data_IF_269502368806
#
_entry.id   IF_269502368806
#
_cell.length_a   1.000
_cell.length_b   1.000
_cell.length_c   1.000
_cell.angle_alpha   90.00
_cell.angle_beta   90.00
_cell.angle_gamma   90.00
#
_symmetry.space_group_name_H-M   'P 1'
#
loop_
_entity.id
_entity.type
_entity.pdbx_description
1 polymer ?
#
# COMPACT_ATOMS: atom_id res chain seq x y z
N UNK A 1 1.42 26.94 -13.34
CA UNK A 1 0.75 27.36 -14.54
C UNK A 1 0.54 29.25 -14.47
N UNK A 2 -0.20 29.70 -13.16
CA UNK A 2 -0.01 31.32 -12.84
C UNK A 2 1.25 31.80 -13.60
N UNK A 3 2.35 31.07 -13.21
CA UNK A 3 3.95 32.20 -13.71
C UNK A 3 4.34 31.29 -14.32
N UNK A 4 4.23 30.11 -14.80
CA UNK A 4 5.18 29.21 -15.69
C UNK A 4 4.60 28.91 -16.56
N UNK A 5 4.84 29.13 -17.70
CA UNK A 5 4.09 28.41 -18.83
C UNK A 5 3.45 26.71 -18.96
N UNK A 6 2.71 26.48 -19.08
CA UNK A 6 2.17 25.27 -19.71
C UNK A 6 2.58 24.40 -20.33
N UNK A 7 3.52 24.93 -21.43
CA UNK A 7 4.22 24.22 -22.58
C UNK A 7 3.83 23.57 -23.39
N UNK A 8 3.48 22.49 -22.89
CA UNK A 8 3.13 20.92 -23.74
C UNK A 8 1.66 20.57 -23.11
N UNK A 9 0.51 20.52 -24.12
CA UNK A 9 -0.64 20.58 -23.62
C UNK A 9 -1.34 19.89 -25.06
N UNK A 10 -1.50 18.30 -25.20
CA UNK A 10 -1.97 17.48 -25.86
C UNK A 10 -3.66 17.87 -26.49
N UNK A 11 -3.89 17.84 -27.80
CA UNK A 11 -5.16 17.68 -27.85
C UNK A 11 -6.01 16.96 -28.31
N UNK A 12 -7.40 16.80 -28.28
CA UNK A 12 -8.36 15.72 -28.06
C UNK A 12 -7.64 14.12 -28.84
N UNK A 13 -6.72 14.33 -29.87
CA UNK A 13 -6.89 12.93 -30.23
C UNK A 13 -4.87 12.36 -30.06
N UNK A 14 -4.87 13.05 -28.47
CA UNK A 14 -3.36 13.09 -27.71
C UNK A 14 -2.03 13.42 -28.68
N UNK A 15 -2.24 14.35 -29.96
CA UNK A 15 -1.10 15.41 -30.57
C UNK A 15 -1.04 16.11 -29.63
N UNK A 16 0.37 16.67 -29.36
CA UNK A 16 0.94 17.55 -28.70
C UNK A 16 1.21 18.75 -30.14
N UNK A 17 0.21 19.92 -30.00
CA UNK A 17 0.55 20.83 -30.96
C UNK A 17 1.85 21.59 -30.43
N UNK A 18 2.16 23.21 -31.36
CA UNK A 18 2.95 23.67 -30.92
C UNK A 18 3.15 24.16 -29.23
N UNK A 19 4.22 24.48 -28.27
CA UNK A 19 3.79 24.35 -27.40
C UNK A 19 3.79 25.77 -26.75
N UNK A 20 2.66 26.19 -25.97
CA UNK A 20 2.60 27.46 -25.19
C UNK A 20 3.46 27.77 -24.04
N UNK A 21 3.97 28.76 -24.67
CA UNK A 21 5.38 29.51 -24.04
C UNK A 21 4.91 30.52 -23.02
N UNK A 22 3.52 31.19 -22.93
CA UNK A 22 3.63 32.51 -22.26
C UNK A 22 2.58 31.38 -20.88
N UNK A 23 3.02 32.20 -19.61
CA UNK A 23 2.27 32.48 -18.51
C UNK A 23 0.46 32.75 -18.93
N UNK A 24 -0.61 32.28 -17.59
CA UNK A 24 -1.46 32.89 -17.65
C UNK A 24 -1.06 34.40 -16.66
N UNK A 25 -1.01 34.61 -16.16
CA UNK A 25 -0.05 35.98 -15.75
C UNK A 25 0.60 37.00 -16.89
N UNK A 26 0.98 36.52 -17.83
CA UNK A 26 1.28 37.26 -19.27
C UNK A 26 0.46 37.47 -20.25
N UNK A 27 -0.42 36.88 -19.96
CA UNK A 27 -2.08 36.49 -20.80
C UNK A 27 -1.81 35.77 -22.15
N UNK A 28 -2.42 34.79 -22.80
CA UNK A 28 -2.36 33.71 -23.82
C UNK A 28 -2.87 34.61 -24.98
N UNK A 29 -1.87 33.89 -25.75
CA UNK A 29 -2.74 34.56 -27.16
C UNK A 29 -3.38 33.76 -27.38
N UNK A 30 -5.21 34.09 -28.65
CA UNK A 30 -6.09 33.05 -28.64
C UNK A 30 -5.70 31.82 -29.18
N UNK A 31 -4.65 31.59 -29.93
CA UNK A 31 -4.35 29.69 -30.27
C UNK A 31 -3.99 29.76 -29.46
N UNK A 32 -3.07 29.87 -28.44
CA UNK A 32 -2.56 29.51 -26.90
C UNK A 32 -3.75 29.17 -25.90
N UNK A 33 -4.65 29.66 -26.05
CA UNK A 33 -5.88 29.72 -24.92
C UNK A 33 -6.82 28.62 -25.54
N UNK A 34 -6.96 28.41 -26.57
CA UNK A 34 -7.40 27.39 -27.11
C UNK A 34 -6.77 26.25 -27.26
N UNK A 35 -5.49 26.02 -27.06
CA UNK A 35 -5.11 24.86 -26.66
C UNK A 35 -4.59 24.53 -25.65
N UNK A 36 -4.81 25.30 -24.91
CA UNK A 36 -4.77 24.65 -23.35
C UNK A 36 -6.30 24.52 -22.18
N UNK A 37 -7.64 25.28 -23.67
CA UNK A 37 -8.35 24.40 -22.89
C UNK A 37 -8.72 23.22 -23.23
N UNK A 38 -8.25 22.32 -24.31
CA UNK A 38 -8.50 21.34 -24.76
C UNK A 38 -7.68 20.28 -23.19
N UNK A 39 -6.54 20.57 -23.23
CA UNK A 39 -5.82 20.06 -21.92
C UNK A 39 -6.27 19.93 -21.01
N UNK A 40 -7.48 21.14 -20.38
CA UNK A 40 -8.09 21.58 -19.01
C UNK A 40 -9.02 20.27 -19.19
N UNK A 41 -9.95 20.83 -20.20
CA UNK A 41 -10.77 19.65 -20.39
C UNK A 41 -10.25 18.74 -20.66
N UNK A 42 -9.82 17.40 -21.08
CA UNK A 42 -9.74 16.05 -20.70
C UNK A 42 -8.77 15.95 -19.79
N UNK A 43 -7.88 16.57 -18.64
CA UNK A 43 -7.89 16.62 -17.26
C UNK A 43 -8.70 16.45 -16.90
N UNK A 44 -9.97 17.07 -16.47
CA UNK A 44 -11.35 17.62 -15.83
C UNK A 44 -11.72 15.67 -16.21
N UNK A 45 -11.83 15.67 -17.26
CA UNK A 45 -12.76 14.01 -17.68
C UNK A 45 -12.28 13.11 -17.38
N UNK A 46 -10.67 13.24 -17.66
CA UNK A 46 -9.73 11.76 -17.02
C UNK A 46 -9.90 11.76 -15.49
N UNK A 47 -10.11 12.47 -14.82
CA UNK A 47 -9.74 12.79 -13.47
C UNK A 47 -11.44 12.55 -12.95
N UNK A 48 -12.50 12.58 -13.85
CA UNK A 48 -14.02 12.60 -13.32
C UNK A 48 -14.15 10.83 -13.42
N UNK A 49 -13.76 10.24 -14.73
CA UNK A 49 -14.05 9.24 -15.03
C UNK A 49 -12.75 8.12 -14.24
N UNK A 50 -11.79 8.28 -14.14
CA UNK A 50 -10.31 7.90 -13.77
C UNK A 50 -10.83 7.20 -12.12
N UNK A 51 -11.21 7.70 -11.41
CA UNK A 51 -11.80 8.00 -10.13
C UNK A 51 -13.02 6.75 -9.90
N UNK A 52 -13.33 6.54 -10.97
CA UNK A 52 -15.32 5.40 -10.93
C UNK A 52 -14.72 4.05 -10.70
N UNK A 53 -13.73 3.88 -11.49
CA UNK A 53 -13.09 2.33 -11.49
C UNK A 53 -12.44 1.72 -9.98
N UNK A 54 -11.18 2.46 -9.55
CA UNK A 54 -11.13 2.37 -8.46
C UNK A 54 -11.62 2.87 -6.92
N UNK A 55 -13.06 3.45 -7.44
CA UNK A 55 -13.78 3.35 -6.69
C UNK A 55 -14.71 2.10 -6.81
N UNK A 56 -14.63 2.18 -7.43
CA UNK A 56 -15.63 0.74 -7.78
C UNK A 56 -14.77 -0.33 -6.83
N UNK A 57 -13.60 -1.00 -7.31
CA UNK A 57 -12.87 -1.98 -6.29
C UNK A 57 -12.67 -1.85 -5.15
N UNK A 58 -13.35 -0.48 -4.48
CA UNK A 58 -12.96 -0.17 -3.35
C UNK A 58 -14.08 -0.90 -2.77
N UNK A 59 -15.28 -0.53 -3.15
CA UNK A 59 -16.43 -0.61 -2.72
C UNK A 59 -16.92 -2.21 -2.45
N UNK A 60 -16.29 -2.73 -3.71
CA UNK A 60 -16.21 -4.29 -3.79
C UNK A 60 -15.44 -4.84 -3.22
N UNK A 61 -14.24 -4.67 -2.81
CA UNK A 61 -13.41 -4.85 -1.61
C UNK A 61 -13.86 -5.04 -0.26
N UNK A 62 -14.44 -3.73 -0.16
CA UNK A 62 -14.90 -3.35 1.39
C UNK A 62 -16.08 -4.06 1.75
N UNK A 63 -16.99 -4.54 0.46
CA UNK A 63 -17.97 -5.82 0.64
C UNK A 63 -17.64 -6.87 1.14
N UNK A 64 -16.42 -7.67 0.24
CA UNK A 64 -15.89 -8.84 0.59
C UNK A 64 -15.37 -9.25 1.75
N UNK A 65 -14.79 -8.09 2.18
CA UNK A 65 -13.62 -8.59 3.57
C UNK A 65 -14.97 -7.56 4.93
N UNK A 66 -16.19 -6.84 4.62
CA UNK A 66 -16.51 -6.24 5.38
C UNK A 66 -17.11 -7.36 7.00
N UNK A 67 -16.86 -8.55 7.14
CA UNK A 67 -17.19 -10.10 7.81
C UNK A 67 -15.88 -9.93 8.82
N UNK A 68 -14.89 -9.62 8.12
CA UNK A 68 -13.30 -9.82 8.75
C UNK A 68 -12.66 -8.49 10.01
N UNK A 69 -13.35 -10.04 10.75
CA UNK A 69 -13.05 -8.88 12.21
C UNK A 69 -11.72 -9.82 13.28
N UNK A 70 -11.16 -9.03 13.74
CA UNK A 70 -9.91 -9.58 14.73
C UNK A 70 -11.25 -10.19 15.50
N UNK A 71 -10.94 -11.52 15.87
CA UNK A 71 -11.92 -12.80 16.54
C UNK A 71 -11.26 -13.00 17.97
N UNK A 72 -10.12 -12.97 17.97
CA UNK A 72 -9.17 -14.04 19.34
C UNK A 72 -7.93 -12.93 19.35
N UNK A 73 -7.26 -13.44 20.72
CA UNK A 73 -5.74 -12.93 20.71
C UNK A 73 -4.75 -13.91 20.09
N UNK A 74 -5.29 -15.45 20.32
CA UNK A 74 -4.41 -16.29 19.40
C UNK A 74 -4.91 -17.44 19.06
N UNK A 75 -4.93 -17.83 17.74
CA UNK A 75 -5.52 -19.29 17.43
C UNK A 75 -4.24 -20.28 17.26
N UNK A 76 -3.71 -20.11 17.97
CA UNK A 76 -2.33 -21.36 18.16
C UNK A 76 -1.96 -22.05 16.90
N UNK A 77 -1.91 -21.34 16.20
CA UNK A 77 -1.09 -21.70 14.56
C UNK A 77 0.36 -21.84 14.73
N UNK A 78 0.55 -23.34 14.05
CA UNK A 78 2.02 -22.99 13.87
C UNK A 78 2.56 -22.82 12.39
N UNK A 79 1.63 -22.25 11.50
CA UNK A 79 1.67 -22.07 10.13
C UNK A 79 2.18 -20.86 9.85
N UNK A 80 3.13 -20.75 9.26
CA UNK A 80 3.53 -19.56 9.10
C UNK A 80 4.16 -19.09 7.34
N UNK A 81 4.37 -17.72 7.17
CA UNK A 81 4.58 -17.48 6.00
C UNK A 81 6.39 -17.38 6.00
N UNK A 82 7.44 -17.93 4.98
CA UNK A 82 8.74 -17.95 5.16
C UNK A 82 9.01 -16.65 4.68
N UNK A 83 9.61 -15.34 5.29
CA UNK A 83 10.54 -14.42 4.43
C UNK A 83 12.01 -14.38 4.45
N UNK A 84 12.08 -13.81 3.25
CA UNK A 84 14.13 -13.71 3.77
C UNK A 84 14.48 -12.13 4.64
N UNK A 85 15.14 -12.67 5.25
CA UNK A 85 15.85 -11.01 6.11
C UNK A 85 16.14 -9.76 5.02
N UNK A 86 16.45 -9.91 4.27
CA UNK A 86 16.97 -9.39 2.98
C UNK A 86 16.44 -9.74 1.73
N UNK A 87 15.66 -8.94 0.79
CA UNK A 87 14.47 -8.84 -0.47
C UNK A 87 15.31 -9.04 -1.52
N UNK A 88 15.15 -9.40 -2.52
CA UNK A 88 16.05 -10.18 -3.62
C UNK A 88 16.41 -8.34 -3.99
N UNK A 89 15.94 -7.18 -3.60
CA UNK A 89 16.64 -6.03 -4.33
C UNK A 89 17.98 -5.68 -3.24
N UNK A 90 18.09 -6.55 -2.29
CA UNK A 90 19.07 -5.95 -1.03
C UNK A 90 18.63 -5.64 -0.20
N UNK A 91 17.33 -4.65 -0.20
CA UNK A 91 16.60 -4.45 0.85
C UNK A 91 16.07 -5.13 2.47
N UNK A 92 16.23 -4.57 3.39
CA UNK A 92 16.06 -5.18 4.34
C UNK A 92 14.29 -5.25 4.13
N UNK A 93 13.41 -6.50 4.46
CA UNK A 93 12.37 -7.10 4.80
C UNK A 93 11.66 -6.14 5.58
N UNK A 94 10.90 -4.95 5.36
CA UNK A 94 10.18 -4.74 6.91
C UNK A 94 9.08 -5.68 7.33
N UNK A 95 8.67 -6.69 6.50
CA UNK A 95 7.46 -6.87 6.97
C UNK A 95 7.45 -8.09 7.86
N UNK A 96 8.65 -8.28 8.19
CA UNK A 96 8.90 -9.28 9.35
C UNK A 96 9.18 -8.49 11.19
N UNK A 97 9.12 -7.29 10.80
CA UNK A 97 8.80 -6.40 12.30
C UNK A 97 7.27 -6.50 12.79
N UNK A 98 7.24 -6.02 13.79
CA UNK A 98 5.88 -6.14 14.36
C UNK A 98 4.70 -7.42 13.80
N UNK A 99 5.24 -8.22 13.87
CA UNK A 99 4.46 -9.86 13.67
C UNK A 99 5.15 -10.55 14.65
N UNK A 100 4.73 -11.79 14.41
CA UNK A 100 5.25 -13.18 15.36
C UNK A 100 5.86 -14.32 14.75
N UNK A 101 6.64 -14.33 15.15
CA UNK A 101 7.44 -15.64 14.86
C UNK A 101 6.51 -16.89 15.02
N UNK A 102 6.28 -17.86 13.65
CA UNK A 102 5.28 -19.03 13.17
C UNK A 102 6.38 -20.31 14.16
N UNK A 103 7.58 -20.41 13.93
CA UNK A 103 8.64 -21.41 14.52
C UNK A 103 9.78 -20.92 14.96
N UNK A 104 10.21 -21.92 15.78
CA UNK A 104 11.68 -21.68 16.47
C UNK A 104 12.95 -20.92 15.14
N UNK A 105 13.60 -20.29 15.71
CA UNK A 105 14.58 -19.78 14.88
C UNK A 105 15.94 -20.10 15.62
N UNK A 106 16.44 -20.97 15.34
CA UNK A 106 17.86 -21.45 15.91
C UNK A 106 19.44 -21.02 14.85
N UNK A 107 20.10 -19.79 15.16
CA UNK A 107 21.08 -20.04 14.39
C UNK A 107 22.23 -19.84 14.73
N UNK A 108 23.54 -20.21 14.83
CA UNK A 108 24.44 -19.68 15.43
C UNK A 108 24.18 -19.75 16.74
N UNK A 109 24.28 -19.16 17.93
CA UNK A 109 24.39 -18.78 19.27
C UNK A 109 22.49 -18.13 19.42
N UNK A 110 21.94 -17.72 18.12
CA UNK A 110 21.23 -17.48 18.66
C UNK A 110 19.92 -18.06 19.07
N UNK A 111 19.04 -18.36 19.92
CA UNK A 111 17.55 -19.08 19.63
C UNK A 111 16.76 -18.20 20.49
N UNK A 112 15.46 -18.47 19.12
CA UNK A 112 14.46 -17.44 19.41
C UNK A 112 13.18 -18.45 19.42
N UNK A 113 12.16 -18.79 20.59
CA UNK A 113 10.74 -19.73 20.12
C UNK A 113 9.76 -18.96 19.63
N UNK A 114 9.52 -19.82 18.73
CA UNK A 114 7.92 -19.04 18.54
C UNK A 114 7.30 -18.92 19.31
N UNK A 115 6.56 -17.76 18.90
CA UNK A 115 5.44 -16.92 19.53
C UNK A 115 6.42 -15.21 19.94
N UNK A 116 7.79 -15.61 19.45
CA UNK A 116 8.06 -14.36 19.95
C UNK A 116 7.97 -13.05 18.97
N UNK A 117 7.72 -12.02 19.87
CA UNK A 117 7.34 -10.73 19.01
C UNK A 117 8.67 -10.05 18.39
N UNK A 118 8.52 -9.71 16.90
CA UNK A 118 9.77 -9.48 16.13
C UNK A 118 9.84 -7.91 16.05
N UNK A 119 10.28 -7.56 17.39
CA UNK A 119 11.23 -5.79 17.32
C UNK A 119 12.23 -5.64 16.78
N UNK A 120 11.81 -4.27 15.94
CA UNK A 120 13.58 -3.72 15.65
C UNK A 120 15.04 -4.42 16.02
N UNK A 121 14.78 -4.35 17.02
CA UNK A 121 15.79 -4.23 17.89
C UNK A 121 16.38 -5.71 17.41
N UNK A 122 15.44 -7.35 17.77
CA UNK A 122 15.19 -8.26 17.43
C UNK A 122 15.87 -8.93 16.12
N UNK A 123 15.14 -7.69 15.05
CA UNK A 123 15.30 -8.19 13.54
C UNK A 123 16.53 -7.93 13.24
N UNK A 124 17.40 -7.25 13.66
CA UNK A 124 19.15 -6.38 13.90
C UNK A 124 19.43 -7.41 14.43
N UNK A 125 19.32 -8.17 15.79
CA UNK A 125 20.07 -9.40 16.20
C UNK A 125 20.37 -10.18 15.11
N UNK A 126 19.03 -11.10 14.21
CA UNK A 126 18.92 -11.99 13.58
C UNK A 126 20.19 -11.42 12.54
N UNK A 127 19.72 -10.11 11.79
CA UNK A 127 20.56 -10.02 10.91
C UNK A 127 22.47 -10.13 10.80
N UNK A 128 22.32 -9.58 12.13
CA UNK A 128 23.96 -9.90 12.92
C UNK A 128 24.23 -11.28 13.35
N UNK A 129 23.32 -12.15 13.57
CA UNK A 129 23.71 -13.32 13.78
C UNK A 129 23.46 -14.27 12.62
N UNK A 130 23.21 -13.78 11.34
CA UNK A 130 23.81 -14.24 9.73
C UNK A 130 22.01 -15.45 9.23
N UNK A 131 20.90 -15.07 10.39
CA UNK A 131 19.87 -15.55 9.77
C UNK A 131 19.38 -14.74 8.34
N UNK A 132 19.07 -15.82 7.50
CA UNK A 132 18.54 -15.36 6.06
C UNK A 132 16.94 -15.56 5.94
N UNK A 133 16.06 -16.22 6.51
CA UNK A 133 14.96 -16.56 6.08
C UNK A 133 14.05 -17.15 7.76
N UNK A 134 13.42 -16.81 7.88
CA UNK A 134 12.12 -16.76 9.11
C UNK A 134 10.74 -17.05 9.01
N UNK A 135 9.89 -17.62 9.14
CA UNK A 135 8.56 -17.96 9.44
C UNK A 135 8.11 -17.01 10.19
N UNK A 136 6.79 -16.47 9.71
CA UNK A 136 6.33 -15.85 10.50
C UNK A 136 4.50 -15.61 10.65
N UNK A 137 4.48 -15.61 11.70
CA UNK A 137 2.58 -15.74 11.61
C UNK A 137 1.93 -15.00 10.67
N UNK A 138 0.96 -15.56 9.66
CA UNK A 138 0.35 -14.63 8.91
C UNK A 138 -1.30 -15.32 8.74
N UNK A 139 -2.13 -13.70 8.47
CA UNK A 139 -3.32 -14.01 8.62
C UNK A 139 -3.87 -15.34 7.49
N UNK A 140 -2.75 -15.74 6.26
CA UNK A 140 -3.37 -16.59 5.50
C UNK A 140 -3.15 -18.27 6.50
N UNK A 141 -2.06 -18.00 7.63
CA UNK A 141 -2.12 -19.17 8.07
C UNK A 141 -3.43 -19.42 9.54
N UNK A 142 -3.90 -18.67 9.77
CA UNK A 142 -4.93 -18.07 11.15
C UNK A 142 -5.56 -19.60 11.17
N UNK A 143 -6.01 -20.29 12.20
CA UNK A 143 -7.04 -21.50 12.12
C UNK A 143 -8.05 -20.58 12.85
N UNK A 144 -8.48 -19.05 13.24
CA UNK A 144 -9.91 -18.52 14.12
C UNK A 144 -10.76 -19.33 12.79
N UNK A 145 -12.02 -19.53 13.09
CA UNK A 145 -13.13 -19.69 12.21
C UNK A 145 -14.41 -18.69 11.71
N UNK A 146 -14.04 -17.41 12.55
CA UNK A 146 -14.55 -16.14 12.54
C UNK A 146 -14.04 -14.87 12.43
N UNK A 147 -12.38 -15.59 12.20
CA UNK A 147 -12.08 -14.08 11.48
C UNK A 147 -10.29 -14.17 11.48
N UNK A 148 -9.80 -13.27 12.01
CA UNK A 148 -8.16 -13.27 11.92
C UNK A 148 -7.70 -13.05 13.64
N UNK A 149 -7.05 -13.49 14.15
CA UNK A 149 -7.01 -13.58 15.60
C UNK A 149 -5.06 -12.07 16.00
N UNK A 150 -5.53 -11.58 16.82
CA UNK A 150 -4.34 -10.45 17.18
C UNK A 150 -2.72 -10.46 16.45
N UNK A 151 -2.27 -12.33 16.80
CA UNK A 151 -0.87 -12.72 16.78
C UNK A 151 -0.80 -13.01 15.11
N UNK A 152 -2.01 -13.38 14.36
CA UNK A 152 -1.78 -13.64 12.77
C UNK A 152 -1.72 -12.03 12.55
N UNK A 153 -2.12 -11.58 12.29
CA UNK A 153 -2.01 -10.06 11.99
C UNK A 153 -0.92 -9.10 12.11
N UNK A 154 -0.39 -9.33 13.53
CA UNK A 154 0.59 -8.69 13.87
C UNK A 154 0.41 -7.00 14.49
N UNK A 155 1.02 -6.17 15.06
CA UNK A 155 0.92 -4.97 15.49
C UNK A 155 0.77 -3.97 14.09
N UNK A 156 -0.17 -2.63 14.88
CA UNK A 156 -0.16 -1.59 13.81
C UNK A 156 1.08 -0.90 13.63
N UNK A 157 1.20 -0.11 12.43
CA UNK A 157 2.57 0.87 11.95
C UNK A 157 2.89 1.79 13.63
N UNK A 158 1.91 2.15 14.08
CA UNK A 158 1.97 2.57 15.97
C UNK A 158 2.88 1.68 16.77
N UNK A 159 2.87 0.28 16.48
CA UNK A 159 3.26 -0.98 17.45
C UNK A 159 2.72 -1.38 18.12
N UNK A 160 1.39 -0.64 18.03
CA UNK A 160 0.15 -1.37 18.83
C UNK A 160 -1.08 -2.75 18.02
N UNK A 161 -1.33 -3.69 19.31
CA UNK A 161 -2.51 -4.56 18.60
C UNK A 161 -3.38 -4.30 18.84
N UNK A 162 -4.08 -4.16 17.23
CA UNK A 162 -5.57 -3.90 17.08
C UNK A 162 -6.79 -4.63 18.16
N UNK A 163 -7.72 -3.89 18.67
CA UNK A 163 -8.70 -4.06 19.61
C UNK A 163 -9.48 -5.63 18.47
N UNK A 164 -9.96 -6.53 19.93
CA UNK A 164 -10.56 -7.79 19.73
C UNK A 164 -11.85 -7.17 19.11
N UNK A 165 -12.68 -7.21 17.73
CA UNK A 165 -13.86 -6.86 17.13
C UNK A 165 -13.52 -5.50 16.43
N UNK A 166 -11.98 -5.30 15.89
CA UNK A 166 -11.75 -4.42 15.28
C UNK A 166 -11.62 -4.81 13.44
N UNK A 167 -12.30 -4.24 13.06
CA UNK A 167 -12.13 -4.32 11.44
C UNK A 167 -11.61 -4.58 10.11
N UNK A 168 -10.45 -5.82 10.57
CA UNK A 168 -9.75 -5.40 9.61
C UNK A 168 -9.37 -4.93 8.72
N UNK A 169 -10.24 -6.21 7.77
CA UNK A 169 -10.96 -6.24 6.56
C UNK A 169 -11.03 -4.68 5.73
N UNK A 170 -11.98 -3.76 6.86
CA UNK A 170 -12.21 -2.33 6.10
C UNK A 170 -11.08 -2.06 6.13
N UNK A 171 -10.13 -2.07 6.86
CA UNK A 171 -8.56 -1.35 7.15
C UNK A 171 -8.08 -1.45 5.70
N UNK A 172 -7.65 -2.76 5.77
CA UNK A 172 -7.25 -3.48 4.43
C UNK A 172 -7.46 -3.14 3.22
N UNK A 173 -8.88 -3.03 3.09
CA UNK A 173 -9.60 -2.47 2.22
C UNK A 173 -9.37 -1.03 1.51
N UNK A 174 -9.21 -0.31 2.45
CA UNK A 174 -9.09 0.99 2.16
C UNK A 174 -7.45 1.03 1.64
N UNK A 175 -6.37 0.35 2.46
CA UNK A 175 -4.89 0.72 2.06
C UNK A 175 -4.78 0.25 1.05
N UNK A 176 -5.55 -0.60 0.53
CA UNK A 176 -5.04 -1.22 -0.93
C UNK A 176 -5.77 -0.34 -2.01
N UNK A 177 -6.97 0.36 -1.60
CA UNK A 177 -8.18 1.50 -2.37
C UNK A 177 -7.77 2.57 -2.52
N UNK A 178 -7.05 3.66 -1.32
CA UNK A 178 -6.76 4.76 -1.36
C UNK A 178 -5.53 4.73 -2.58
N UNK A 179 -4.27 4.39 -2.52
CA UNK A 179 -3.64 4.33 -3.45
C UNK A 179 -3.74 4.46 -4.91
N UNK A 180 -4.40 3.45 -5.49
CA UNK A 180 -4.77 3.50 -7.01
C UNK A 180 -5.97 4.36 -6.76
N UNK A 181 -6.90 5.19 -6.24
CA UNK A 181 -7.84 6.36 -6.34
C UNK A 181 -6.70 7.49 -6.63
N UNK A 182 -5.57 7.52 -5.85
CA UNK A 182 -4.74 8.95 -6.08
C UNK A 182 -4.21 8.55 -7.31
N UNK A 183 -3.42 7.57 -7.14
CA UNK A 183 -3.08 7.17 -9.05
C UNK A 183 -3.55 8.10 -9.97
N UNK A 184 -5.05 7.45 -10.06
CA UNK A 184 -5.97 7.96 -10.75
C UNK A 184 -5.91 9.58 -11.03
N UNK A 185 -6.26 10.04 -9.75
CA UNK A 185 -6.83 11.60 -9.92
C UNK A 185 -4.98 12.26 -10.43
N UNK A 186 -3.98 11.63 -10.14
CA UNK A 186 -2.58 12.39 -10.34
C UNK A 186 -2.32 11.70 -11.96
N UNK A 187 -2.99 10.88 -12.50
CA UNK A 187 -2.41 10.36 -13.55
C UNK A 187 -2.92 11.78 -14.71
N UNK A 188 -2.38 12.49 -15.04
CA UNK A 188 -2.23 13.23 -16.51
C UNK A 188 -2.19 12.24 -17.61
N UNK A 189 -3.16 12.55 -18.68
CA UNK A 189 -3.35 11.87 -19.60
C UNK A 189 -2.28 12.38 -20.36
N UNK A 190 -1.25 11.76 -21.01
CA UNK A 190 0.06 11.80 -21.44
C UNK A 190 -0.01 11.68 -22.53
#
# INVERSE_FOLDING_TARGET
QTVIAPMLMADNNGVIPEPVTKSYSEGLSVDQYWKTLYGARMGTLSRAQGTSVPGALAKELSNINVATTIASHDCGTTKGHGLNLIGHDGREESDITDRYLAKDVTHNNLHIKAGTFVTPDLFAKMKHAGVQKVEVRSPLGCKDPVGICQKCIGASSEGTHHEIGTNIGMLASQALSEPAIQIAMDSSPS
#
